data_IF_788022842282
#
_entry.id   IF_788022842282
#
_cell.length_a   1.000
_cell.length_b   1.000
_cell.length_c   1.000
_cell.angle_alpha   90.00
_cell.angle_beta   90.00
_cell.angle_gamma   90.00
#
_symmetry.space_group_name_H-M   'P 1'
#
loop_
_entity.id
_entity.type
_entity.pdbx_description
1 polymer ?
#
# COMPACT_ATOMS: atom_id res chain seq x y z
N UNK A 1 21.67 1.59 -16.78
CA UNK A 1 20.57 2.57 -17.30
C UNK A 1 19.29 1.55 -16.19
N UNK A 2 18.78 2.67 -14.93
CA UNK A 2 18.29 2.58 -14.27
C UNK A 2 16.96 2.48 -14.67
N UNK A 3 16.26 1.33 -15.07
CA UNK A 3 14.87 0.96 -15.80
C UNK A 3 13.83 1.59 -14.51
N UNK A 4 13.56 3.15 -14.81
CA UNK A 4 12.69 2.99 -13.39
C UNK A 4 11.26 2.51 -13.42
N UNK A 5 11.18 1.40 -12.62
CA UNK A 5 9.72 1.02 -13.08
C UNK A 5 8.67 1.63 -13.13
N UNK A 6 7.88 1.38 -14.62
CA UNK A 6 7.01 2.24 -14.96
C UNK A 6 5.57 1.73 -14.02
N UNK A 7 5.85 0.66 -12.97
CA UNK A 7 4.39 -0.08 -12.28
C UNK A 7 3.82 1.26 -11.51
N UNK A 8 2.69 1.41 -11.51
CA UNK A 8 2.11 2.13 -10.51
C UNK A 8 2.58 2.18 -8.98
N UNK A 9 2.83 3.62 -8.21
CA UNK A 9 3.18 3.51 -7.07
C UNK A 9 1.78 3.74 -6.34
N UNK A 10 1.93 2.89 -5.35
CA UNK A 10 0.27 3.12 -3.85
C UNK A 10 0.05 4.58 -3.50
N UNK A 11 -0.61 4.86 -3.11
CA UNK A 11 -1.18 6.18 -2.72
C UNK A 11 -2.15 6.12 -1.58
N UNK A 12 -2.45 7.07 -0.29
CA UNK A 12 -3.93 7.40 0.21
C UNK A 12 -3.94 8.35 -0.56
N UNK A 13 -5.41 7.90 -0.59
CA UNK A 13 -6.59 8.98 -0.97
C UNK A 13 -6.74 9.99 -0.03
N UNK A 14 -6.94 11.39 -0.86
CA UNK A 14 -6.55 12.12 -0.28
C UNK A 14 -5.82 12.76 1.52
N UNK A 15 -4.27 11.87 1.41
CA UNK A 15 -3.16 11.91 2.18
C UNK A 15 -2.32 13.37 1.56
N UNK A 16 -3.29 14.40 1.93
CA UNK A 16 -2.47 15.93 2.07
C UNK A 16 -0.90 15.39 2.72
N UNK A 17 -0.01 16.54 1.97
CA UNK A 17 0.91 16.19 2.77
C UNK A 17 1.86 15.46 3.52
N UNK A 18 1.24 14.21 2.51
CA UNK A 18 1.98 12.50 3.30
C UNK A 18 1.38 12.41 4.67
N UNK A 19 0.19 12.98 5.01
CA UNK A 19 -0.47 12.61 6.38
C UNK A 19 -1.23 12.03 6.85
N UNK A 20 -1.89 10.76 7.20
CA UNK A 20 -3.01 10.59 7.21
C UNK A 20 -3.42 10.28 8.60
N UNK A 21 -4.85 10.54 9.22
CA UNK A 21 -5.26 10.36 10.52
C UNK A 21 -5.11 9.34 11.21
N UNK A 22 -4.80 9.01 12.31
CA UNK A 22 -5.47 7.82 13.06
C UNK A 22 -6.82 7.91 13.36
N UNK A 23 -7.29 6.16 13.43
CA UNK A 23 -8.28 6.24 13.90
C UNK A 23 -9.54 7.00 12.65
N UNK A 24 -8.98 7.19 11.18
CA UNK A 24 -9.88 7.45 10.84
C UNK A 24 -10.24 6.35 9.63
N UNK A 25 -11.43 5.68 8.55
CA UNK A 25 -11.21 4.70 7.50
C UNK A 25 -10.32 5.87 6.32
N UNK A 26 -9.77 5.10 5.84
CA UNK A 26 -8.77 5.50 4.61
C UNK A 26 -9.35 4.65 3.30
N UNK A 27 -8.63 5.08 2.18
CA UNK A 27 -8.58 4.58 0.35
C UNK A 27 -7.22 4.77 0.57
N UNK A 28 -6.61 3.31 -0.23
CA UNK A 28 -5.38 3.42 -0.95
C UNK A 28 -5.50 3.38 -2.16
N UNK A 29 -5.53 4.30 -3.14
CA UNK A 29 -5.40 4.17 -4.51
C UNK A 29 -4.27 3.53 -5.24
N UNK A 30 -4.06 2.18 -5.77
CA UNK A 30 -3.29 1.91 -6.50
C UNK A 30 -3.17 2.12 -8.03
N UNK A 31 -2.94 3.33 -8.65
CA UNK A 31 -3.11 3.65 -9.95
C UNK A 31 -3.18 3.17 -11.19
N UNK A 32 -3.65 2.99 -12.03
CA UNK A 32 -4.16 2.16 -13.41
C UNK A 32 -2.56 1.56 -14.05
N UNK A 33 -2.37 0.32 -14.20
CA UNK A 33 -0.73 -0.22 -14.74
C UNK A 33 -1.02 0.39 -16.18
N UNK A 34 0.04 0.76 -16.35
CA UNK A 34 0.18 1.38 -18.00
C UNK A 34 -0.39 -0.08 -19.06
N UNK A 35 -0.45 0.65 -20.43
CA UNK A 35 -1.61 -0.28 -21.20
C UNK A 35 -0.39 -1.27 -21.65
N UNK A 36 0.52 -1.79 -21.72
CA UNK A 36 1.55 -2.21 -22.10
C UNK A 36 2.45 -3.13 -21.26
N UNK A 37 1.88 -3.45 -19.69
CA UNK A 37 2.51 -3.80 -19.45
C UNK A 37 1.13 -5.04 -18.72
N UNK A 38 2.45 -6.05 -18.31
CA UNK A 38 1.73 -7.35 -18.00
C UNK A 38 1.08 -7.31 -16.24
N UNK A 39 -0.41 -7.27 -16.37
CA UNK A 39 -1.16 -7.24 -15.34
C UNK A 39 -0.80 -8.47 -14.44
N UNK A 40 -0.29 -8.10 -12.67
CA UNK A 40 -0.51 -9.46 -11.63
C UNK A 40 -2.10 -9.97 -11.85
N UNK A 41 -2.27 -11.10 -11.72
CA UNK A 41 -3.49 -11.89 -11.64
C UNK A 41 -4.37 -11.12 -10.98
N UNK A 42 -3.25 -11.32 -9.28
CA UNK A 42 -4.23 -10.31 -8.27
C UNK A 42 -2.90 -9.49 -7.24
N UNK A 43 -3.15 -8.67 -6.93
CA UNK A 43 -2.90 -7.23 -5.88
C UNK A 43 -2.84 -7.25 -4.77
N UNK A 44 -2.61 -6.65 -3.73
CA UNK A 44 -2.93 -6.38 -2.37
C UNK A 44 -1.61 -5.01 -2.17
N UNK A 45 -1.73 -4.36 -1.45
CA UNK A 45 -0.90 -3.41 -0.23
C UNK A 45 0.15 -3.94 0.65
N UNK A 46 1.24 -3.87 0.48
CA UNK A 46 2.15 -4.05 1.77
C UNK A 46 2.10 -2.71 2.66
N UNK A 47 2.35 -2.75 3.89
CA UNK A 47 2.26 -1.77 4.39
C UNK A 47 3.19 -1.83 5.34
N UNK A 48 4.26 -1.26 5.38
CA UNK A 48 5.17 -1.20 6.30
C UNK A 48 5.48 0.12 7.16
N UNK A 49 5.72 -0.64 8.62
CA UNK A 49 5.11 0.60 9.75
C UNK A 49 6.53 0.76 10.38
N UNK A 50 6.57 1.99 10.66
CA UNK A 50 7.66 2.48 12.47
C UNK A 50 7.12 2.69 13.41
N UNK A 51 7.71 2.54 14.33
CA UNK A 51 6.93 2.91 15.80
C UNK A 51 7.17 4.47 15.84
N UNK A 52 7.01 5.25 17.00
CA UNK A 52 7.68 6.31 17.74
C UNK A 52 8.89 5.95 17.91
N UNK A 53 9.53 5.16 18.12
CA UNK A 53 10.63 5.05 18.90
C UNK A 53 11.78 5.16 17.82
N UNK A 54 11.25 4.89 16.72
CA UNK A 54 12.27 4.40 15.62
C UNK A 54 12.11 2.88 14.73
N UNK A 55 11.94 2.23 15.88
CA UNK A 55 11.27 0.50 15.39
C UNK A 55 11.00 0.30 14.41
N UNK A 56 11.19 -0.82 13.42
CA UNK A 56 10.53 -1.39 12.66
C UNK A 56 9.26 -2.39 13.34
N UNK A 57 7.56 -1.52 13.27
CA UNK A 57 7.03 -2.46 12.98
C UNK A 57 6.43 -3.63 12.00
N UNK A 58 5.45 -4.87 12.53
CA UNK A 58 4.95 -5.64 11.87
C UNK A 58 4.68 -5.27 10.60
N UNK A 59 4.92 -6.08 9.22
CA UNK A 59 4.45 -5.43 8.20
C UNK A 59 3.00 -5.67 7.81
N UNK A 60 2.18 -4.93 7.44
CA UNK A 60 0.83 -5.79 7.16
C UNK A 60 0.32 -5.38 6.19
N UNK A 61 -0.48 -6.30 5.45
CA UNK A 61 -1.23 -6.36 3.96
C UNK A 61 -2.76 -5.74 4.12
N UNK A 62 -3.53 -5.30 2.77
CA UNK A 62 -4.56 -4.84 2.92
C UNK A 62 -5.58 -6.59 1.99
N UNK A 63 -6.49 -6.98 2.48
CA UNK A 63 -7.10 -7.97 2.58
C UNK A 63 -8.62 -7.12 1.98
N UNK A 64 -9.02 -7.98 0.96
CA UNK A 64 -8.89 -8.91 0.07
C UNK A 64 -7.66 -8.61 -1.15
N UNK A 65 -6.85 -9.76 -1.79
CA UNK A 65 -6.07 -8.81 -3.07
C UNK A 65 -7.51 -8.88 -3.56
N UNK A 66 -7.08 -7.91 -4.66
CA UNK A 66 -7.96 -7.49 -5.97
C UNK A 66 -7.24 -7.55 -7.08
N UNK A 67 -8.26 -8.22 -8.20
CA UNK A 67 -7.73 -8.53 -9.48
C UNK A 67 -7.78 -6.92 -10.23
N UNK A 68 -6.65 -6.58 -10.72
CA UNK A 68 -6.51 -5.57 -11.33
C UNK A 68 -6.96 -5.14 -12.83
N UNK A 69 -8.06 -4.10 -13.34
CA UNK A 69 -8.21 -4.35 -14.64
C UNK A 69 -7.42 -2.92 -15.10
N UNK A 70 -7.16 -3.10 -16.51
CA UNK A 70 -6.26 -2.34 -17.46
C UNK A 70 -6.83 -0.76 -17.90
N UNK A 71 -6.36 -0.17 -17.55
CA UNK A 71 -6.60 1.31 -17.57
C UNK A 71 -7.73 1.68 -16.38
N UNK A 72 -8.04 1.12 -15.59
CA UNK A 72 -8.59 1.44 -13.85
C UNK A 72 -7.44 1.37 -12.90
N UNK A 73 -7.72 2.30 -11.68
CA UNK A 73 -7.16 2.44 -11.04
C UNK A 73 -8.08 1.32 -10.01
N UNK A 74 -7.09 0.71 -9.10
CA UNK A 74 -7.40 -0.38 -8.25
C UNK A 74 -7.83 0.58 -6.71
N UNK A 75 -8.93 0.05 -5.98
CA UNK A 75 -9.08 1.05 -4.99
C UNK A 75 -9.25 -0.46 -3.41
N UNK A 76 -8.30 0.30 -2.37
CA UNK A 76 -8.51 -0.06 -1.38
C UNK A 76 -9.36 0.23 -0.13
N UNK A 77 -10.05 -0.19 0.22
CA UNK A 77 -10.86 0.33 1.50
C UNK A 77 -10.54 -0.34 2.26
N UNK A 78 -10.00 0.75 3.72
CA UNK A 78 -9.23 0.55 4.69
C UNK A 78 -10.58 0.66 5.46
N UNK A 79 -11.34 0.16 6.54
CA UNK A 79 -12.29 0.26 7.65
C UNK A 79 -11.60 1.19 8.70
N UNK A 80 -12.21 1.38 10.02
CA UNK A 80 -11.75 2.24 10.96
C UNK A 80 -10.97 0.83 11.90
N UNK A 81 -11.80 -0.31 12.16
CA UNK A 81 -10.62 -1.10 12.72
C UNK A 81 -9.47 -1.61 12.41
N UNK A 82 -9.59 -1.55 10.54
CA UNK A 82 -8.18 -2.07 9.74
C UNK A 82 -7.02 -0.70 10.25
N UNK A 83 -7.57 0.46 10.21
CA UNK A 83 -7.10 1.60 10.08
C UNK A 83 -6.02 1.96 11.69
N UNK A 84 -7.36 1.63 12.50
CA UNK A 84 -6.55 1.87 14.11
C UNK A 84 -5.70 -0.07 14.42
N UNK A 85 -5.49 -0.97 13.56
CA UNK A 85 -4.75 -1.95 13.61
C UNK A 85 -3.51 -1.53 12.70
N UNK A 86 -3.31 -0.50 11.79
CA UNK A 86 -2.52 -0.44 10.99
C UNK A 86 -1.60 0.72 11.47
N UNK A 87 -3.12 1.53 11.67
CA UNK A 87 -1.77 3.58 12.24
C UNK A 87 -1.97 3.39 13.80
N UNK A 88 -2.14 2.30 14.68
CA UNK A 88 -1.97 2.30 16.01
C UNK A 88 -1.44 3.35 16.51
N UNK A 89 -1.60 3.34 18.13
CA UNK A 89 -1.18 4.50 18.81
C UNK A 89 0.31 4.58 18.89
N UNK A 90 1.24 4.21 18.75
CA UNK A 90 2.78 4.01 18.44
C UNK A 90 3.00 3.87 17.52
N UNK A 91 2.57 3.63 16.32
CA UNK A 91 2.77 4.22 14.84
C UNK A 91 3.58 5.30 14.50
N UNK A 92 4.00 5.90 13.80
CA UNK A 92 4.76 6.79 13.46
C UNK A 92 4.10 7.10 12.08
N UNK A 93 5.02 6.24 11.27
CA UNK A 93 4.66 6.53 9.85
C UNK A 93 4.66 5.00 9.11
N UNK A 94 3.88 5.15 7.86
CA UNK A 94 3.58 4.04 7.02
C UNK A 94 4.61 4.11 5.57
N UNK A 95 4.77 2.93 4.65
CA UNK A 95 5.54 2.85 3.98
C UNK A 95 4.69 2.05 2.69
N UNK A 96 4.06 2.49 1.82
CA UNK A 96 3.35 1.78 0.61
C UNK A 96 4.43 0.73 -0.20
N UNK A 97 4.26 -0.67 -0.24
CA UNK A 97 4.23 -1.10 -1.20
C UNK A 97 3.54 -2.18 -2.14
N UNK A 98 4.07 -2.79 -2.70
CA UNK A 98 2.83 -3.48 -3.76
C UNK A 98 3.30 -4.95 -3.94
N UNK A 99 2.37 -5.62 -3.40
CA UNK A 99 2.18 -7.40 -3.09
C UNK A 99 1.37 -8.03 -3.55
N UNK A 100 1.84 -9.05 -4.66
CA UNK A 100 1.52 -10.19 -5.69
C UNK A 100 1.19 -11.20 -4.77
N UNK A 101 -0.29 -11.68 -5.11
CA UNK A 101 -0.71 -13.46 -4.39
C UNK A 101 -0.15 -14.48 -4.64
N UNK A 102 0.51 -15.36 -3.83
CA UNK A 102 1.23 -16.56 -5.05
C UNK A 102 -0.04 -17.62 -5.57
N UNK A 103 -0.43 -17.18 -5.76
CA UNK A 103 -1.44 -18.00 -6.57
C UNK A 103 -1.48 -17.42 -8.58
N UNK A 104 -0.72 -16.98 -8.74
CA UNK A 104 0.06 -16.30 -10.07
C UNK A 104 0.98 -17.41 -10.38
N UNK A 105 1.60 -18.40 -9.90
CA UNK A 105 2.82 -18.84 -10.12
C UNK A 105 4.28 -17.68 -10.00
N UNK A 106 4.07 -16.60 -9.74
CA UNK A 106 4.59 -15.78 -9.54
C UNK A 106 5.09 -16.01 -7.64
N UNK A 107 6.44 -16.66 -7.52
CA UNK A 107 6.75 -16.51 -5.99
C UNK A 107 6.64 -15.27 -5.11
N UNK A 108 6.11 -15.36 -4.30
CA UNK A 108 4.97 -14.17 -3.60
C UNK A 108 6.16 -13.24 -3.43
N UNK A 109 6.84 -12.13 -4.61
CA UNK A 109 7.85 -10.99 -4.34
C UNK A 109 7.42 -10.23 -3.27
N UNK A 110 8.32 -9.90 -2.36
CA UNK A 110 8.21 -8.70 -0.95
C UNK A 110 7.40 -7.62 -1.41
N UNK A 111 7.59 -6.98 -0.41
CA UNK A 111 5.91 -6.31 -0.96
C UNK A 111 7.08 -4.72 -0.87
N UNK A 112 8.02 -4.73 -2.03
CA UNK A 112 8.79 -3.58 -2.86
C UNK A 112 8.51 -2.35 -2.26
N UNK A 113 9.56 -1.57 -1.23
CA UNK A 113 8.60 0.10 -0.80
C UNK A 113 8.46 0.57 -1.66
N UNK A 114 7.79 1.48 -2.45
CA UNK A 114 7.05 1.95 -3.59
C UNK A 114 6.72 3.45 -3.30
N UNK A 115 6.08 3.65 -2.06
CA UNK A 115 6.04 5.55 -1.61
C UNK A 115 6.74 5.88 -0.74
N UNK A 116 6.83 7.01 -0.90
CA UNK A 116 7.16 8.35 0.47
C UNK A 116 6.74 7.98 1.76
N UNK A 117 7.69 7.67 2.45
CA UNK A 117 6.90 7.84 4.27
C UNK A 117 5.55 8.74 4.14
N UNK A 118 4.48 8.43 4.83
CA UNK A 118 3.22 9.01 5.35
C UNK A 118 3.45 8.95 7.26
N UNK A 119 3.25 9.86 7.37
CA UNK A 119 3.31 10.49 8.92
C UNK A 119 1.96 10.25 9.45
N UNK A 120 1.61 9.52 10.48
CA UNK A 120 0.74 9.12 11.09
C UNK A 120 0.23 10.51 12.27
N UNK A 121 -1.08 10.87 11.70
CA UNK A 121 -1.13 12.21 13.10
C UNK A 121 -2.73 11.46 13.59
N UNK A 122 -2.86 12.67 15.14
CA UNK A 122 -3.57 12.22 15.52
C UNK A 122 -3.37 12.01 17.04
#
# INVERSE_FOLDING_TARGET
MDQKSTRPIPKFENAEEFKITRNRPATIILPAYPPDEVLPAYVGIGIYRTEATGAPAHTVETAPFQQPVAGIETRFELTLEEMSYIAGPNIKSLILGERYAAQSGEGGFPADIKSPPYTVVG
#
